data_IF_295456942534
#
_entry.id   IF_295456942534
#
_cell.length_a   1.000
_cell.length_b   1.000
_cell.length_c   1.000
_cell.angle_alpha   90.00
_cell.angle_beta   90.00
_cell.angle_gamma   90.00
#
_symmetry.space_group_name_H-M   'P 1'
#
loop_
_entity.id
_entity.type
_entity.pdbx_description
1 polymer ?
#
# COMPACT_ATOMS: atom_id res chain seq x y z
N UNK A 1 5.19 15.37 3.24
CA UNK A 1 6.38 16.05 2.58
C UNK A 1 5.82 18.40 2.71
N UNK A 2 6.81 18.28 3.11
CA UNK A 2 6.70 19.92 3.69
C UNK A 2 7.11 21.06 2.36
N UNK A 3 8.25 20.51 1.64
CA UNK A 3 8.91 21.50 0.96
C UNK A 3 8.97 20.37 -0.84
N UNK A 4 9.05 20.94 -1.76
CA UNK A 4 10.09 20.76 -2.70
C UNK A 4 8.42 19.68 -3.33
N UNK A 5 8.83 19.42 -4.66
CA UNK A 5 7.94 18.06 -5.22
C UNK A 5 8.44 16.91 -5.74
N UNK A 6 7.42 15.92 -6.12
CA UNK A 6 8.04 14.31 -6.47
C UNK A 6 7.06 13.94 -7.04
N UNK A 7 7.37 12.43 -7.45
CA UNK A 7 6.52 11.74 -8.00
C UNK A 7 6.63 10.53 -7.38
N UNK A 8 5.25 9.35 -6.83
CA UNK A 8 5.17 8.45 -6.43
C UNK A 8 4.40 7.43 -7.35
N UNK A 9 5.06 6.60 -8.04
CA UNK A 9 5.14 5.17 -8.67
C UNK A 9 4.37 4.00 -7.66
N UNK A 10 3.24 3.56 -7.45
CA UNK A 10 2.88 2.44 -6.95
C UNK A 10 1.75 1.69 -7.89
N UNK A 11 2.00 0.18 -7.35
CA UNK A 11 1.25 -0.64 -8.13
C UNK A 11 0.65 -0.16 -9.77
N UNK A 12 2.12 0.25 -10.37
CA UNK A 12 1.77 0.65 -11.86
C UNK A 12 0.94 1.68 -12.08
N UNK A 13 0.79 2.95 -10.97
CA UNK A 13 0.09 3.90 -11.36
C UNK A 13 1.59 5.19 -11.10
N UNK A 14 1.10 6.43 -11.65
CA UNK A 14 2.43 7.52 -10.92
C UNK A 14 1.28 8.40 -10.69
N UNK A 15 1.31 9.11 -9.76
CA UNK A 15 0.90 10.73 -8.96
C UNK A 15 2.05 11.50 -8.79
N UNK A 16 1.67 12.85 -9.30
CA UNK A 16 2.44 14.06 -8.47
C UNK A 16 2.39 14.26 -6.95
N UNK A 17 3.45 14.55 -6.48
CA UNK A 17 3.75 14.74 -4.84
C UNK A 17 3.74 16.86 -4.70
N UNK A 18 2.04 17.40 -4.70
CA UNK A 18 2.39 18.56 -4.38
C UNK A 18 3.01 18.93 -3.37
N UNK A 19 3.07 19.96 -3.24
CA UNK A 19 4.06 20.88 -1.51
C UNK A 19 2.88 20.46 -0.74
N UNK A 20 3.60 20.14 0.59
CA UNK A 20 2.65 20.40 1.70
C UNK A 20 1.43 19.43 1.53
N UNK A 21 2.02 17.87 1.58
CA UNK A 21 0.93 16.43 1.22
C UNK A 21 1.33 15.57 1.97
N UNK A 22 0.38 14.66 2.18
CA UNK A 22 0.40 13.76 2.99
C UNK A 22 -0.11 12.58 2.40
N UNK A 23 0.55 11.53 2.44
CA UNK A 23 0.49 9.66 1.61
C UNK A 23 0.60 9.13 2.57
N UNK A 24 -0.33 8.03 2.74
CA UNK A 24 -0.38 7.59 3.45
C UNK A 24 -0.40 5.86 2.60
N UNK A 25 0.98 5.01 2.77
CA UNK A 25 0.85 3.85 1.89
C UNK A 25 0.33 2.40 2.79
N UNK A 26 -0.60 1.78 2.53
CA UNK A 26 -0.44 0.38 3.40
C UNK A 26 0.31 -0.31 3.10
N UNK A 27 -0.01 -1.70 3.92
CA UNK A 27 1.11 -2.49 4.10
C UNK A 27 0.80 -3.37 2.42
N UNK A 28 1.67 -3.74 2.12
CA UNK A 28 1.99 -4.50 0.79
C UNK A 28 1.84 -4.10 -0.60
N UNK A 29 1.54 -2.59 0.00
CA UNK A 29 2.21 -1.73 -1.28
C UNK A 29 3.37 -1.64 -2.27
N UNK A 30 3.30 -2.01 -3.64
CA UNK A 30 4.70 -1.99 -4.20
C UNK A 30 4.66 -0.47 -4.21
N UNK A 31 5.81 0.32 -4.04
CA UNK A 31 6.15 1.66 -4.22
C UNK A 31 7.31 2.24 -4.72
N UNK A 32 7.62 3.23 -5.51
CA UNK A 32 8.42 3.94 -5.78
C UNK A 32 8.38 5.50 -5.58
N UNK A 33 9.28 6.21 -5.15
CA UNK A 33 9.43 7.73 -5.23
C UNK A 33 10.75 7.90 -5.82
N UNK A 34 10.14 9.60 -6.41
CA UNK A 34 11.03 10.05 -6.96
C UNK A 34 10.73 11.59 -6.59
N UNK A 35 12.02 12.11 -5.69
CA UNK A 35 12.02 13.38 -5.13
C UNK A 35 12.60 14.40 -5.99
N UNK A 36 12.26 15.65 -5.90
CA UNK A 36 13.15 16.78 -6.51
C UNK A 36 14.35 17.11 -5.73
N UNK A 37 15.59 18.04 -6.08
CA UNK A 37 16.79 17.55 -5.18
C UNK A 37 16.27 19.59 -3.97
N UNK A 38 15.30 19.79 -3.57
CA UNK A 38 14.75 20.71 -3.06
C UNK A 38 13.70 20.21 -1.95
N UNK A 39 13.16 19.00 -2.17
CA UNK A 39 12.47 17.79 -0.96
C UNK A 39 12.49 17.84 -0.50
N UNK A 40 11.74 18.34 0.63
CA UNK A 40 12.09 17.73 2.38
C UNK A 40 10.78 17.69 3.14
N UNK A 41 10.75 16.37 4.01
CA UNK A 41 9.76 16.28 4.87
C UNK A 41 9.62 14.47 5.53
N UNK A 42 8.65 14.57 6.25
CA UNK A 42 9.28 13.00 7.22
C UNK A 42 8.55 11.76 6.45
N UNK A 43 8.98 10.55 6.73
CA UNK A 43 8.65 9.37 6.61
C UNK A 43 8.85 8.91 7.87
N UNK A 44 7.32 8.69 8.40
CA UNK A 44 6.96 7.57 9.39
C UNK A 44 6.52 5.83 8.66
N UNK A 45 7.43 4.83 8.95
CA UNK A 45 7.26 3.60 8.49
C UNK A 45 6.94 2.57 10.17
N UNK A 46 6.05 2.46 10.07
CA UNK A 46 5.30 1.86 11.35
C UNK A 46 5.10 -0.16 10.74
N UNK A 47 5.37 -0.94 11.80
CA UNK A 47 4.55 -2.35 11.55
C UNK A 47 3.40 -1.83 11.53
N UNK A 48 2.51 -3.18 11.04
CA UNK A 48 1.16 -3.00 10.99
C UNK A 48 0.26 -3.70 12.14
N UNK A 49 0.77 -4.04 13.18
CA UNK A 49 0.58 -4.53 14.74
C UNK A 49 0.19 -3.62 15.37
N UNK A 50 1.23 -2.26 15.30
CA UNK A 50 0.77 -1.13 15.83
C UNK A 50 -0.07 -0.19 15.88
N UNK A 51 -1.29 -0.62 14.59
CA UNK A 51 -2.28 -0.18 14.45
C UNK A 51 -3.40 -0.36 15.00
N UNK A 52 -3.00 -2.04 16.07
CA UNK A 52 -4.05 -2.26 16.84
C UNK A 52 -3.30 -2.60 18.12
N UNK A 53 -2.40 -1.84 18.48
CA UNK A 53 -1.74 -1.81 19.72
C UNK A 53 -3.04 -0.95 20.28
N UNK A 54 -3.13 -1.54 21.81
CA UNK A 54 -4.83 -1.67 22.45
C UNK A 54 -4.44 0.42 23.29
N UNK A 55 -3.17 0.61 23.02
CA UNK A 55 -2.54 2.02 23.51
C UNK A 55 -2.63 2.92 22.68
N UNK A 56 -3.10 2.73 21.73
CA UNK A 56 -2.85 3.72 20.11
C UNK A 56 -4.27 3.78 19.54
N UNK A 57 -5.21 2.11 19.26
CA UNK A 57 -5.74 2.06 18.43
C UNK A 57 -7.09 2.44 18.82
N UNK A 58 -7.53 3.12 20.08
CA UNK A 58 -8.57 3.73 20.57
C UNK A 58 -8.89 5.25 20.00
N UNK A 59 -7.62 5.76 20.00
CA UNK A 59 -7.75 7.28 19.68
C UNK A 59 -7.68 7.45 18.09
N UNK A 60 -7.57 6.63 17.45
CA UNK A 60 -8.08 6.71 15.60
C UNK A 60 -8.62 5.62 15.65
N UNK A 61 -9.24 6.25 13.94
CA UNK A 61 -9.97 5.46 12.82
C UNK A 61 -8.92 4.49 11.89
N UNK A 62 -8.47 3.57 12.00
CA UNK A 62 -7.58 3.21 11.20
C UNK A 62 -7.84 2.81 9.89
N UNK A 63 -9.19 2.90 9.42
CA UNK A 63 -10.27 2.26 8.10
C UNK A 63 -9.46 3.59 6.70
N UNK A 64 -8.91 4.16 6.72
CA UNK A 64 -8.73 5.63 6.08
C UNK A 64 -7.15 5.18 6.49
N UNK A 65 -6.25 4.48 6.97
CA UNK A 65 -4.86 4.29 7.22
C UNK A 65 -4.28 3.03 6.14
N UNK A 66 -4.84 1.87 6.79
CA UNK A 66 -4.45 0.70 6.41
C UNK A 66 -5.35 0.17 4.52
N UNK A 67 -6.17 0.63 4.21
CA UNK A 67 -7.10 0.76 2.70
C UNK A 67 -6.12 0.73 1.99
N UNK A 68 -5.78 2.03 1.26
CA UNK A 68 -5.24 2.41 -0.47
C UNK A 68 -4.05 3.53 0.12
N UNK A 69 -3.60 3.24 -0.89
CA UNK A 69 -3.01 4.55 -1.21
C UNK A 69 -3.47 5.77 -1.46
N UNK A 70 -3.45 6.55 -0.52
CA UNK A 70 -4.58 7.59 0.00
C UNK A 70 -2.96 9.04 -0.24
N UNK A 71 -3.58 9.98 -0.42
CA UNK A 71 -3.32 11.31 -0.70
C UNK A 71 -3.89 12.61 -0.48
N UNK A 72 -3.62 13.46 0.07
CA UNK A 72 -3.89 14.48 0.65
C UNK A 72 -3.31 15.75 0.61
N UNK A 73 -3.85 17.07 -0.30
CA UNK A 73 -3.03 17.84 -0.29
C UNK A 73 -3.51 18.93 0.98
N UNK A 74 -2.72 19.16 2.06
CA UNK A 74 -2.60 19.96 3.22
C UNK A 74 -2.08 21.50 3.12
N UNK A 75 -1.51 22.08 1.91
CA UNK A 75 -1.74 23.39 0.89
C UNK A 75 -2.52 24.33 0.90
N UNK A 76 -3.93 23.39 0.17
CA UNK A 76 -4.75 24.32 -0.12
C UNK A 76 -6.26 24.64 0.73
N UNK A 77 -5.89 25.48 1.31
CA UNK A 77 -7.26 26.61 1.79
C UNK A 77 -7.11 28.51 1.70
N UNK A 78 -8.15 28.88 1.53
CA UNK A 78 -8.20 29.68 1.09
C UNK A 78 -8.04 30.64 2.50
N UNK A 79 -6.78 30.84 3.00
CA UNK A 79 -6.64 31.04 4.17
C UNK A 79 -5.03 30.94 5.22
N UNK A 80 -4.07 30.63 4.57
CA UNK A 80 -2.79 30.36 5.02
C UNK A 80 -2.55 28.70 5.27
N UNK A 81 -1.81 28.53 6.00
CA UNK A 81 -0.59 27.15 6.26
C UNK A 81 -2.02 26.09 6.97
N UNK A 82 -2.71 25.32 6.51
CA UNK A 82 -3.33 24.60 7.09
C UNK A 82 -2.99 23.86 8.29
N UNK A 83 -3.53 24.10 9.55
CA UNK A 83 -3.18 24.00 10.76
C UNK A 83 -2.47 22.09 11.36
N UNK A 84 -3.22 21.36 10.55
CA UNK A 84 -2.73 19.94 10.25
C UNK A 84 -1.37 19.69 9.87
N UNK A 85 -0.68 20.56 8.79
CA UNK A 85 0.13 20.35 8.34
C UNK A 85 1.11 20.98 9.34
N UNK A 86 1.53 21.73 10.23
CA UNK A 86 1.81 22.35 10.91
C UNK A 86 2.05 21.39 12.20
N UNK A 87 1.21 20.95 12.62
CA UNK A 87 0.68 20.15 13.99
C UNK A 87 1.21 18.70 13.44
N UNK A 88 0.89 17.99 12.17
CA UNK A 88 1.83 16.79 12.24
C UNK A 88 3.56 16.97 11.90
N UNK A 89 3.84 18.29 11.40
CA UNK A 89 5.70 18.31 11.47
C UNK A 89 6.02 18.31 12.95
N UNK A 90 5.16 19.04 14.08
CA UNK A 90 5.67 18.89 15.27
C UNK A 90 5.61 18.10 15.70
N UNK A 91 4.79 16.84 15.23
CA UNK A 91 4.48 15.58 16.11
C UNK A 91 5.64 14.62 15.43
N UNK A 92 5.99 14.48 13.93
CA UNK A 92 7.27 13.71 13.87
C UNK A 92 7.86 14.02 14.39
N UNK A 93 8.44 15.55 14.08
CA UNK A 93 9.54 16.10 14.86
C UNK A 93 9.78 15.77 16.59
N UNK A 94 8.76 15.27 17.45
CA UNK A 94 9.15 14.95 18.67
C UNK A 94 8.86 13.66 18.38
N UNK A 95 8.25 12.71 17.77
CA UNK A 95 8.49 11.28 17.68
C UNK A 95 9.91 10.91 17.05
N UNK A 96 10.62 11.57 16.44
CA UNK A 96 12.01 11.50 15.72
C UNK A 96 12.96 11.89 17.03
N UNK A 97 12.86 13.31 17.84
CA UNK A 97 13.46 13.08 18.89
C UNK A 97 13.75 11.77 20.20
N UNK A 98 12.24 11.33 20.56
CA UNK A 98 12.18 10.20 20.85
C UNK A 98 12.24 8.89 20.66
N UNK A 99 12.65 8.47 19.32
CA UNK A 99 13.26 7.56 18.87
C UNK A 99 14.88 7.19 19.05
N UNK A 100 15.43 8.44 18.86
CA UNK A 100 16.53 8.49 18.89
C UNK A 100 17.57 7.68 17.94
N UNK A 101 18.48 7.79 17.69
CA UNK A 101 19.19 7.02 16.81
C UNK A 101 19.45 5.85 16.43
N UNK A 102 19.36 4.85 17.56
CA UNK A 102 19.03 3.39 17.53
C UNK A 102 18.10 2.85 18.51
N UNK A 103 16.83 3.13 18.59
CA UNK A 103 15.30 2.93 18.99
C UNK A 103 15.91 0.93 19.53
N UNK A 104 15.98 0.52 20.68
CA UNK A 104 15.90 -0.94 20.96
C UNK A 104 15.46 -1.49 22.07
N UNK A 105 14.02 -1.05 22.17
CA UNK A 105 13.40 -0.85 23.30
C UNK A 105 11.80 -1.37 23.02
N UNK A 106 11.01 -1.42 24.11
CA UNK A 106 9.19 -1.30 23.95
C UNK A 106 8.96 -0.21 23.56
N UNK A 107 7.95 -0.15 22.97
CA UNK A 107 6.99 1.25 22.94
C UNK A 107 6.86 1.84 23.98
N UNK A 108 8.16 2.96 24.36
CA UNK A 108 6.94 4.18 24.97
C UNK A 108 6.16 4.56 25.27
N UNK A 109 5.54 4.97 26.39
CA UNK A 109 4.01 5.55 26.70
C UNK A 109 3.75 6.89 25.82
N UNK A 110 5.19 7.71 25.89
CA UNK A 110 4.97 8.93 25.10
C UNK A 110 5.20 8.78 23.99
N UNK A 111 6.02 8.10 23.08
CA UNK A 111 5.82 7.42 21.85
C UNK A 111 4.76 6.70 21.00
N UNK A 112 4.30 6.52 22.32
CA UNK A 112 2.83 5.90 21.64
C UNK A 112 1.93 6.80 21.84
N UNK A 113 1.95 7.63 22.98
CA UNK A 113 0.74 8.84 22.53
C UNK A 113 0.85 9.61 21.31
N UNK A 114 2.41 10.27 21.12
CA UNK A 114 2.93 10.80 20.06
C UNK A 114 2.04 9.76 18.85
N UNK A 115 2.67 8.88 18.66
CA UNK A 115 2.28 8.39 17.32
C UNK A 115 0.82 8.00 16.94
N UNK A 116 -0.27 7.64 18.02
CA UNK A 116 -1.63 8.03 17.99
C UNK A 116 -2.00 9.20 17.90
N UNK A 117 -1.28 10.31 18.28
CA UNK A 117 -1.78 11.52 17.57
C UNK A 117 -1.61 11.93 15.78
N UNK A 118 -0.52 11.14 15.52
CA UNK A 118 -0.48 11.29 14.15
C UNK A 118 -0.99 10.96 13.76
N UNK A 119 -1.35 9.85 14.20
CA UNK A 119 -2.55 8.92 12.88
C UNK A 119 -3.22 9.04 13.34
N UNK A 120 -4.25 9.34 14.36
CA UNK A 120 -5.71 10.40 14.28
C UNK A 120 -5.33 11.67 13.62
N UNK A 121 -4.67 12.63 13.86
CA UNK A 121 -4.50 13.70 12.50
C UNK A 121 -4.58 13.29 11.25
N UNK A 122 -3.54 11.89 11.02
CA UNK A 122 -3.89 11.76 9.46
C UNK A 122 -5.10 11.35 8.81
N UNK A 123 -5.60 10.43 9.68
CA UNK A 123 -6.81 9.88 9.21
C UNK A 123 -7.99 10.59 9.37
N UNK A 124 -7.86 12.03 10.88
CA UNK A 124 -8.93 12.87 10.04
C UNK A 124 -8.66 14.03 8.54
N UNK A 125 -7.34 14.27 8.67
CA UNK A 125 -7.07 14.63 6.69
C UNK A 125 -7.54 13.69 5.60
N UNK A 126 -7.52 12.42 5.62
CA UNK A 126 -8.49 11.54 4.91
C UNK A 126 -9.69 11.49 4.88
N UNK A 127 -10.23 11.93 5.67
CA UNK A 127 -11.84 12.04 5.81
C UNK A 127 -12.72 12.94 5.50
N UNK A 128 -11.79 13.89 5.64
CA UNK A 128 -12.50 15.33 4.92
C UNK A 128 -12.36 15.42 3.57
N UNK A 129 -12.79 14.35 2.57
CA UNK A 129 -12.56 14.59 1.34
C UNK A 129 -14.05 14.23 0.84
N UNK A 130 -14.86 14.68 1.23
CA UNK A 130 -16.45 13.97 1.44
C UNK A 130 -17.07 14.30 0.28
N UNK A 131 -17.14 15.20 -0.65
CA UNK A 131 -17.88 15.94 -1.58
C UNK A 131 -18.57 14.91 -3.00
N UNK A 132 -17.51 13.88 -3.08
CA UNK A 132 -18.02 12.87 -3.82
C UNK A 132 -17.61 11.18 -3.45
N UNK A 133 -18.03 11.44 -1.77
CA UNK A 133 -17.16 9.93 -1.24
C UNK A 133 -18.72 9.32 -1.21
N UNK A 134 -20.09 8.76 -1.11
CA UNK A 134 -20.93 8.71 -0.29
C UNK A 134 -21.36 7.41 -1.65
N UNK A 135 -21.45 7.49 -2.69
CA UNK A 135 -21.07 6.38 -4.42
C UNK A 135 -19.50 5.70 -3.86
N UNK A 136 -18.97 6.07 -4.02
CA UNK A 136 -17.54 5.80 -3.74
C UNK A 136 -17.32 4.59 -2.38
N UNK A 137 -17.17 4.91 -1.48
CA UNK A 137 -17.26 4.24 -0.56
C UNK A 137 -17.87 2.91 -0.19
N UNK A 138 -18.60 3.02 -0.52
CA UNK A 138 -19.51 1.36 -0.85
C UNK A 138 -18.27 0.36 -1.93
N UNK A 139 -18.25 0.93 -2.89
CA UNK A 139 -17.35 0.25 -4.19
C UNK A 139 -16.02 -0.14 -3.37
N UNK A 140 -15.31 1.28 -2.79
CA UNK A 140 -14.18 1.18 -1.84
C UNK A 140 -14.00 0.46 -0.91
N UNK A 141 -14.86 0.11 -0.19
CA UNK A 141 -14.96 -0.79 1.07
C UNK A 141 -15.20 -2.55 0.14
N UNK A 142 -15.98 -2.79 -0.84
CA UNK A 142 -15.74 -3.54 -1.40
C UNK A 142 -14.87 -4.07 -2.40
N UNK A 143 -13.88 -3.39 -2.68
CA UNK A 143 -12.62 -3.44 -3.69
C UNK A 143 -11.49 -3.69 -2.78
N UNK A 144 -11.44 -2.97 -1.20
CA UNK A 144 -10.86 -3.24 -0.25
C UNK A 144 -10.60 -4.48 0.52
N UNK A 145 -12.08 -5.16 1.09
CA UNK A 145 -12.26 -6.30 1.01
C UNK A 145 -11.80 -7.47 -0.06
N UNK A 146 -12.39 -7.31 -1.06
CA UNK A 146 -11.67 -8.27 -1.84
C UNK A 146 -10.11 -8.11 -2.21
N UNK A 147 -9.42 -6.82 -2.16
CA UNK A 147 -7.88 -7.18 -2.07
C UNK A 147 -7.59 -7.88 -0.77
N UNK A 148 -7.82 -7.37 0.16
CA UNK A 148 -7.44 -8.23 1.76
C UNK A 148 -7.74 -10.02 1.54
N UNK A 149 -8.88 -10.38 0.76
CA UNK A 149 -9.67 -11.70 0.77
C UNK A 149 -8.20 -12.48 -0.26
N UNK A 150 -8.17 -11.60 -1.56
CA UNK A 150 -7.11 -11.97 -2.54
C UNK A 150 -5.62 -12.07 -1.66
N UNK A 151 -5.49 -11.29 -1.02
CA UNK A 151 -3.79 -11.62 -0.35
C UNK A 151 -3.98 -12.85 0.60
N UNK A 152 -5.26 -13.31 1.26
CA UNK A 152 -5.21 -14.56 1.94
C UNK A 152 -5.46 -15.96 1.14
N UNK A 153 -6.08 -15.73 -0.34
CA UNK A 153 -6.47 -16.62 -1.29
C UNK A 153 -5.40 -16.94 -2.46
N UNK A 154 -4.86 -16.06 -2.69
CA UNK A 154 -4.35 -16.11 -4.40
C UNK A 154 -2.96 -16.83 -4.39
N UNK A 155 -3.22 -18.01 -3.61
CA UNK A 155 -2.43 -19.48 -3.81
C UNK A 155 -3.79 -20.44 -4.25
N UNK A 156 -4.98 -20.42 -4.05
CA UNK A 156 -5.73 -21.42 -3.81
C UNK A 156 -6.51 -21.32 -5.18
N UNK A 157 -6.10 -20.52 -6.24
CA UNK A 157 -6.83 -20.64 -7.35
C UNK A 157 -8.09 -20.58 -7.60
N UNK A 158 -8.64 -19.03 -6.78
CA UNK A 158 -10.05 -19.39 -7.03
C UNK A 158 -10.66 -18.47 -7.90
N UNK A 159 -12.11 -18.96 -8.94
CA UNK A 159 -12.21 -17.76 -9.63
C UNK A 159 -13.23 -16.71 -9.20
N UNK A 160 -13.30 -15.44 -10.60
CA UNK A 160 -13.76 -14.38 -9.71
C UNK A 160 -15.36 -14.49 -9.36
N UNK A 161 -15.41 -15.62 -9.73
CA UNK A 161 -17.33 -15.68 -9.41
C UNK A 161 -16.65 -16.35 -7.80
N UNK A 162 -16.05 -17.10 -7.45
CA UNK A 162 -15.87 -17.62 -6.16
C UNK A 162 -15.55 -16.39 -5.51
N UNK A 163 -14.65 -15.63 -5.21
CA UNK A 163 -14.56 -14.42 -4.93
C UNK A 163 -15.63 -13.64 -4.52
N UNK A 164 -16.98 -12.81 -5.35
CA UNK A 164 -17.92 -12.25 -5.62
C UNK A 164 -18.88 -13.37 -4.27
N UNK A 165 -19.31 -14.41 -4.72
CA UNK A 165 -19.81 -15.09 -4.05
C UNK A 165 -19.31 -15.06 -2.32
N UNK A 166 -18.43 -15.27 -1.70
CA UNK A 166 -17.34 -14.95 -0.70
C UNK A 166 -17.37 -13.54 -0.28
N UNK A 167 -17.70 -12.46 -1.01
CA UNK A 167 -17.78 -11.23 -0.33
C UNK A 167 -19.63 -10.97 -0.26
N UNK A 168 -19.99 -11.88 -0.65
CA UNK A 168 -21.24 -11.48 -0.73
C UNK A 168 -22.04 -10.72 -2.04
N UNK A 169 -21.65 -10.67 -2.98
CA UNK A 169 -21.14 -9.94 -4.28
C UNK A 169 -21.61 -10.25 -5.52
N UNK A 170 -22.24 -9.76 -6.84
CA UNK A 170 -22.10 -10.34 -8.06
C UNK A 170 -20.68 -10.09 -8.99
N UNK A 171 -20.35 -10.93 -9.95
CA UNK A 171 -19.36 -10.63 -10.74
C UNK A 171 -18.96 -9.15 -11.27
N UNK A 172 -20.40 -8.82 -11.74
CA UNK A 172 -20.60 -7.49 -12.00
C UNK A 172 -20.03 -6.27 -11.21
N UNK A 173 -20.95 -6.46 -10.37
CA UNK A 173 -20.69 -5.35 -9.06
C UNK A 173 -18.97 -5.12 -8.28
N UNK A 174 -18.68 -6.80 -8.07
CA UNK A 174 -17.03 -6.73 -7.97
C UNK A 174 -15.97 -5.93 -9.03
N UNK A 175 -16.41 -6.56 -10.50
CA UNK A 175 -15.43 -5.96 -11.46
C UNK A 175 -16.16 -4.27 -11.54
N UNK A 176 -16.86 -3.71 -11.61
CA UNK A 176 -17.09 -2.38 -11.28
C UNK A 176 -16.05 -1.97 -10.28
N UNK A 177 -16.21 -2.26 -8.96
CA UNK A 177 -15.63 -2.12 -7.35
C UNK A 177 -14.23 -2.24 -7.81
N UNK A 178 -13.57 -2.76 -8.54
CA UNK A 178 -12.24 -3.01 -8.92
C UNK A 178 -11.83 -1.82 -10.13
N UNK A 179 -12.77 -1.71 -11.17
CA UNK A 179 -12.35 -0.73 -11.88
C UNK A 179 -12.37 0.46 -11.54
N UNK A 180 -13.35 1.10 -10.69
CA UNK A 180 -13.42 2.45 -10.34
C UNK A 180 -12.25 2.53 -9.12
N UNK A 181 -12.03 1.51 -7.69
CA UNK A 181 -10.98 1.44 -7.13
C UNK A 181 -9.54 1.32 -7.57
N UNK A 182 -9.01 0.68 -7.90
CA UNK A 182 -8.26 -0.60 -7.95
C UNK A 182 -8.10 -0.11 -9.51
N UNK A 183 -8.63 0.87 -10.26
CA UNK A 183 -8.28 1.13 -12.14
C UNK A 183 -8.05 -0.83 -12.37
N UNK A 184 -8.18 -1.68 -11.90
CA UNK A 184 -8.14 -3.09 -12.69
C UNK A 184 -9.57 -3.81 -12.57
N UNK A 185 -9.34 -5.16 -13.85
CA UNK A 185 -10.35 -6.14 -13.36
C UNK A 185 -10.15 -7.13 -12.16
N UNK A 186 -11.03 -7.68 -11.37
CA UNK A 186 -10.32 -8.28 -10.16
C UNK A 186 -9.56 -9.33 -10.54
N UNK A 187 -9.72 -10.14 -11.69
CA UNK A 187 -8.78 -11.58 -12.07
C UNK A 187 -7.09 -10.85 -12.63
N UNK A 188 -7.22 -9.37 -12.95
CA UNK A 188 -5.79 -8.53 -12.89
C UNK A 188 -5.38 -8.59 -11.51
N UNK A 189 -6.08 -7.87 -10.53
CA UNK A 189 -5.31 -7.97 -9.08
C UNK A 189 -4.90 -9.10 -8.56
N UNK A 190 -5.83 -10.03 -8.45
CA UNK A 190 -5.31 -11.87 -7.89
C UNK A 190 -4.04 -12.04 -9.15
N UNK A 191 -3.75 -11.73 -10.26
CA UNK A 191 -2.73 -12.18 -10.75
C UNK A 191 -1.39 -11.41 -10.88
N UNK A 192 -1.49 -10.27 -10.33
CA UNK A 192 -0.74 -9.67 -10.30
C UNK A 192 -0.10 -9.70 -8.41
N UNK A 193 -0.88 -9.63 -7.55
CA UNK A 193 -0.41 -10.38 -6.60
C UNK A 193 0.59 -11.78 -6.27
N UNK A 194 0.05 -12.56 -7.45
CA UNK A 194 0.62 -14.17 -7.79
C UNK A 194 2.04 -13.32 -8.40
N UNK A 195 2.15 -12.39 -9.41
CA UNK A 195 3.34 -11.65 -9.51
C UNK A 195 4.34 -11.67 -8.65
N UNK A 196 3.61 -10.62 -7.67
CA UNK A 196 4.70 -10.13 -6.39
C UNK A 196 5.19 -11.52 -6.01
N UNK A 197 4.67 -12.26 -5.38
CA UNK A 197 5.16 -13.46 -4.88
C UNK A 197 6.01 -14.20 -5.51
N UNK A 198 5.56 -14.09 -7.02
CA UNK A 198 6.56 -15.02 -7.47
C UNK A 198 7.86 -14.28 -7.31
N UNK A 199 8.16 -12.82 -7.61
CA UNK A 199 9.03 -12.26 -7.09
C UNK A 199 10.18 -11.83 -5.99
N UNK A 200 9.13 -11.77 -5.54
CA UNK A 200 9.74 -12.36 -3.71
C UNK A 200 10.26 -13.48 -3.56
N UNK A 201 9.46 -14.56 -3.97
CA UNK A 201 10.30 -15.93 -3.77
C UNK A 201 11.12 -16.43 -4.83
N UNK A 202 11.35 -15.71 -5.85
CA UNK A 202 12.83 -15.70 -6.83
C UNK A 202 14.10 -14.95 -5.98
N UNK A 203 13.64 -13.65 -5.08
CA UNK A 203 14.73 -13.13 -4.73
C UNK A 203 15.14 -13.64 -3.76
N UNK A 204 14.41 -14.01 -2.60
CA UNK A 204 14.75 -14.48 -0.95
C UNK A 204 14.75 -15.95 -1.00
N UNK A 205 14.75 -17.24 -2.18
CA UNK A 205 15.18 -18.16 -1.70
C UNK A 205 15.37 -18.79 -2.92
N UNK A 206 15.83 -19.98 -2.51
CA UNK A 206 16.78 -21.03 -3.11
C UNK A 206 15.89 -22.22 -4.14
N UNK A 207 14.56 -21.88 -3.71
CA UNK A 207 13.77 -22.90 -4.35
C UNK A 207 13.50 -23.08 -6.02
N UNK A 208 13.31 -24.23 -6.00
CA UNK A 208 13.40 -24.52 -7.95
C UNK A 208 12.06 -23.78 -8.52
N UNK A 209 12.11 -22.90 -9.33
CA UNK A 209 10.85 -22.89 -10.37
C UNK A 209 10.07 -23.44 -10.53
N UNK A 210 9.81 -24.52 -10.60
CA UNK A 210 8.98 -25.63 -10.72
C UNK A 210 8.42 -25.46 -8.76
N UNK A 211 9.11 -25.53 -8.18
CA UNK A 211 8.66 -25.49 -6.93
C UNK A 211 8.23 -23.92 -6.42
N UNK A 212 8.25 -23.29 -7.07
CA UNK A 212 7.74 -21.71 -6.51
C UNK A 212 6.17 -22.02 -7.33
N UNK A 213 6.33 -22.57 -8.51
CA UNK A 213 5.10 -22.48 -9.53
C UNK A 213 4.10 -23.18 -8.68
N UNK A 214 4.34 -24.43 -8.09
CA UNK A 214 3.70 -25.65 -6.99
C UNK A 214 3.00 -24.19 -5.84
N UNK A 215 3.62 -23.55 -5.31
CA UNK A 215 3.46 -23.34 -3.95
C UNK A 215 2.54 -21.97 -4.22
N UNK A 216 2.74 -21.27 -5.50
CA UNK A 216 1.86 -20.57 -5.47
C UNK A 216 0.37 -20.76 -6.15
N UNK A 217 0.20 -22.36 -6.53
CA UNK A 217 -1.14 -22.94 -7.03
C UNK A 217 -1.34 -22.88 -8.45
N UNK A 218 0.11 -22.68 -9.14
CA UNK A 218 0.30 -22.98 -10.37
C UNK A 218 0.13 -24.94 -10.62
N UNK A 219 -1.01 -25.34 -11.53
CA UNK A 219 -1.03 -26.90 -12.13
C UNK A 219 0.02 -26.96 -12.76
N UNK A 220 0.54 -26.10 -13.56
CA UNK A 220 1.42 -26.39 -14.60
C UNK A 220 2.94 -25.22 -14.80
N UNK A 221 4.04 -25.97 -14.28
CA UNK A 221 5.52 -24.75 -13.89
C UNK A 221 5.60 -24.24 -15.98
N UNK A 222 5.41 -25.01 -16.45
CA UNK A 222 5.15 -24.29 -17.93
C UNK A 222 4.20 -23.74 -18.09
N UNK A 223 3.12 -23.26 -17.57
CA UNK A 223 2.03 -22.16 -17.75
C UNK A 223 2.91 -21.55 -16.67
N UNK A 224 3.02 -21.41 -15.03
CA UNK A 224 3.51 -20.30 -14.41
C UNK A 224 4.79 -19.79 -15.41
N UNK A 225 5.65 -20.15 -15.87
CA UNK A 225 6.73 -19.31 -17.27
C UNK A 225 6.63 -18.86 -18.19
N UNK A 226 5.20 -18.91 -18.64
CA UNK A 226 5.01 -18.26 -19.58
C UNK A 226 4.19 -16.78 -18.77
N UNK A 227 3.32 -17.42 -17.92
CA UNK A 227 2.64 -15.99 -16.94
C UNK A 227 4.15 -15.26 -16.36
N UNK A 228 4.81 -15.36 -16.15
CA UNK A 228 5.89 -14.96 -15.43
C UNK A 228 6.83 -14.19 -16.76
N UNK A 229 7.18 -14.53 -17.94
CA UNK A 229 7.81 -13.95 -18.67
C UNK A 229 6.97 -12.92 -19.54
N UNK A 230 5.40 -13.24 -19.70
CA UNK A 230 4.17 -12.22 -20.42
C UNK A 230 4.33 -11.21 -19.44
N UNK A 231 4.48 -11.36 -17.94
CA UNK A 231 4.54 -9.93 -17.16
C UNK A 231 5.40 -9.13 -16.54
N UNK A 232 6.63 -9.97 -16.94
CA UNK A 232 7.82 -9.21 -16.84
C UNK A 232 8.40 -9.38 -17.48
N UNK A 233 8.39 -9.85 -19.04
CA UNK A 233 9.31 -9.66 -20.35
C UNK A 233 10.60 -10.33 -20.22
N UNK A 234 11.10 -11.20 -18.77
CA UNK A 234 12.19 -12.22 -19.10
C UNK A 234 11.76 -13.64 -17.94
N UNK A 235 12.52 -14.18 -18.59
CA UNK A 235 12.00 -15.73 -17.97
C UNK A 235 12.45 -15.35 -15.99
N UNK A 236 11.79 -16.40 -15.06
CA UNK A 236 12.28 -16.46 -13.73
C UNK A 236 12.98 -16.43 -13.59
N UNK A 237 14.03 -17.43 -14.09
CA UNK A 237 15.57 -18.23 -14.47
C UNK A 237 16.51 -17.21 -14.44
N UNK A 238 15.86 -15.70 -15.28
CA UNK A 238 16.83 -14.57 -15.80
C UNK A 238 16.33 -13.61 -14.41
N UNK A 239 15.24 -13.49 -14.30
CA UNK A 239 15.12 -12.60 -13.07
C UNK A 239 15.87 -13.37 -12.42
N UNK A 240 15.90 -14.44 -11.27
CA UNK A 240 17.14 -14.42 -10.33
C UNK A 240 18.28 -14.63 -10.61
N UNK A 241 18.62 -14.80 -11.62
CA UNK A 241 20.18 -15.01 -11.82
C UNK A 241 20.70 -13.35 -11.89
N UNK A 242 19.88 -12.31 -11.99
CA UNK A 242 19.77 -11.25 -12.46
C UNK A 242 20.12 -10.43 -11.29
N UNK A 243 19.08 -10.69 -10.12
CA UNK A 243 18.40 -9.88 -9.29
C UNK A 243 17.74 -8.81 -10.11
N UNK A 244 17.28 -9.43 -10.85
CA UNK A 244 16.81 -8.00 -11.40
C UNK A 244 15.53 -7.33 -10.66
N UNK A 245 15.29 -7.36 -9.30
CA UNK A 245 14.34 -6.68 -8.35
C UNK A 245 15.72 -5.49 -8.00
N UNK A 246 16.93 -5.63 -7.96
CA UNK A 246 17.55 -4.44 -7.15
C UNK A 246 18.32 -3.24 -8.69
N UNK A 247 17.71 -4.14 -10.08
CA UNK A 247 18.43 -3.48 -11.50
C UNK A 247 18.03 -2.63 -11.60
N UNK A 248 16.62 -2.45 -11.37
CA UNK A 248 15.43 -1.75 -11.92
C UNK A 248 15.61 0.07 -11.48
N UNK A 249 16.85 0.66 -11.99
CA UNK A 249 17.98 1.74 -11.81
C UNK A 249 18.26 1.94 -13.09
N UNK A 250 18.08 2.92 -14.19
CA UNK A 250 18.86 3.30 -15.02
C UNK A 250 17.55 4.49 -15.94
#
# INVERSE_FOLDING_TARGET
MERGAGELAYDGRRCDLAPVSLVILPSGCIHAFRFDDDAEGWVLSLAHDLLHDPRIAWVFDAAPLGSAVSMQCLGAGEGGVDRRASRLSALFADLAQESGDAWSGPLSACLAAHLGLVLALAGAAMAGSEGAAQANGRSEALALRFRGLVDRTFRQGWSVDRYADQLGTTVPTLTRACRTVLLKAPGEVVRDRLLLEAMRSLTYTSAGIGQIAEHLGFADPAYFSRFFKQRVGMTASAFRRDNAWFQTSA
#
